data_IF_437376804976
#
_entry.id   IF_437376804976
#
_cell.length_a   1.000
_cell.length_b   1.000
_cell.length_c   1.000
_cell.angle_alpha   90.00
_cell.angle_beta   90.00
_cell.angle_gamma   90.00
#
_symmetry.space_group_name_H-M   'P 1'
#
loop_
_entity.id
_entity.type
_entity.pdbx_description
1 polymer ?
#
# COMPACT_ATOMS: atom_id res chain seq x y z
N UNK A 1 18.66 -18.33 21.34
CA UNK A 1 17.53 -17.16 21.24
C UNK A 1 18.18 -16.07 20.97
N UNK A 2 17.57 -15.43 19.72
CA UNK A 2 18.19 -13.97 19.51
C UNK A 2 16.88 -13.05 19.90
N UNK A 3 17.30 -11.91 20.11
CA UNK A 3 16.08 -11.12 20.87
C UNK A 3 15.17 -10.74 19.70
N UNK A 4 13.90 -10.34 19.83
CA UNK A 4 13.23 -9.53 18.72
C UNK A 4 13.88 -8.05 18.43
N UNK A 5 14.54 -7.82 17.01
CA UNK A 5 14.89 -6.62 16.72
C UNK A 5 13.41 -5.54 17.25
N UNK A 6 13.60 -5.02 18.12
CA UNK A 6 12.49 -3.59 18.23
C UNK A 6 12.73 -2.59 16.71
N UNK A 7 11.93 -2.91 15.47
CA UNK A 7 11.62 -2.14 14.63
C UNK A 7 11.16 -1.11 14.90
N UNK A 8 11.79 0.09 15.64
CA UNK A 8 10.61 0.96 16.11
C UNK A 8 10.05 1.80 14.79
N UNK A 9 8.57 1.64 14.72
CA UNK A 9 8.08 2.07 13.79
C UNK A 9 7.76 3.46 14.06
N UNK A 10 9.17 4.74 13.25
CA UNK A 10 8.94 6.24 13.48
C UNK A 10 8.62 6.12 12.56
N UNK A 11 6.85 6.16 12.69
CA UNK A 11 5.72 7.21 11.72
C UNK A 11 5.90 8.50 11.88
N UNK A 12 6.49 9.11 11.13
CA UNK A 12 6.90 10.05 10.48
C UNK A 12 5.84 10.28 9.36
N UNK A 13 4.80 11.45 10.06
CA UNK A 13 3.44 11.58 8.91
C UNK A 13 4.02 12.71 7.48
N UNK A 14 4.14 12.21 6.74
CA UNK A 14 4.34 12.80 5.36
C UNK A 14 3.76 13.79 5.31
N UNK A 15 4.23 15.09 4.98
CA UNK A 15 3.23 16.58 5.12
C UNK A 15 3.12 16.90 3.76
N UNK A 16 1.95 16.91 2.85
CA UNK A 16 1.44 17.43 1.90
C UNK A 16 2.66 18.66 0.71
N UNK A 17 2.48 17.63 -0.44
CA UNK A 17 2.16 18.36 -1.35
C UNK A 17 3.09 19.33 -2.36
N UNK A 18 4.23 18.38 -2.29
CA UNK A 18 5.23 18.66 -3.62
C UNK A 18 4.81 18.15 -5.02
N UNK A 19 5.24 18.34 -5.91
CA UNK A 19 4.97 17.21 -7.51
C UNK A 19 6.13 16.85 -7.39
N UNK A 20 5.58 15.51 -8.31
CA UNK A 20 6.46 14.16 -8.06
C UNK A 20 8.14 14.37 -8.24
N UNK A 21 8.66 15.34 -8.47
CA UNK A 21 10.19 15.46 -8.26
C UNK A 21 10.44 15.64 -6.03
N UNK A 22 9.49 16.54 -5.89
CA UNK A 22 9.88 17.02 -4.49
C UNK A 22 9.74 15.74 -3.51
N UNK A 23 8.67 14.74 -4.26
CA UNK A 23 8.94 13.57 -3.31
C UNK A 23 9.78 12.09 -3.88
N UNK A 24 9.98 12.42 -4.89
CA UNK A 24 11.84 11.39 -5.09
C UNK A 24 12.81 12.23 -3.94
N UNK A 25 13.22 12.96 -4.09
CA UNK A 25 13.87 13.85 -3.35
C UNK A 25 13.47 13.47 -1.72
N UNK A 26 12.28 13.57 -1.12
CA UNK A 26 12.30 13.34 0.03
C UNK A 26 12.34 11.80 0.13
N UNK A 27 12.06 10.87 -0.41
CA UNK A 27 12.38 9.60 -0.38
C UNK A 27 13.89 9.00 -0.40
N UNK A 28 15.02 9.31 -1.74
CA UNK A 28 16.20 9.56 -1.57
C UNK A 28 16.80 9.79 -0.01
N UNK A 29 16.23 10.86 0.37
CA UNK A 29 17.23 11.61 1.36
C UNK A 29 16.72 10.58 2.94
N UNK A 30 15.55 9.97 2.85
CA UNK A 30 15.14 9.01 3.58
C UNK A 30 16.33 7.34 3.59
N UNK A 31 16.31 7.30 2.56
CA UNK A 31 16.84 6.15 2.18
C UNK A 31 18.32 6.23 2.48
N UNK A 32 19.38 7.16 2.17
CA UNK A 32 20.02 7.69 2.88
C UNK A 32 20.78 7.88 4.45
N UNK A 33 19.38 8.27 5.44
CA UNK A 33 19.55 8.50 6.29
C UNK A 33 19.27 7.31 7.01
N UNK A 34 18.47 6.57 6.59
CA UNK A 34 18.34 4.82 7.13
C UNK A 34 19.49 3.86 6.81
N UNK A 35 20.23 3.77 5.62
CA UNK A 35 21.30 3.36 5.58
C UNK A 35 22.30 3.66 6.31
N UNK A 36 22.81 5.27 6.21
CA UNK A 36 23.51 5.88 7.47
C UNK A 36 23.63 5.35 9.22
N UNK A 37 22.12 5.41 9.66
CA UNK A 37 22.12 4.78 10.46
C UNK A 37 21.80 3.47 11.12
N UNK A 38 22.42 2.38 9.73
CA UNK A 38 21.69 1.20 10.40
C UNK A 38 19.89 0.61 10.53
N UNK A 39 18.86 1.57 10.06
CA UNK A 39 17.71 1.56 10.61
C UNK A 39 17.16 1.34 9.02
N UNK A 40 16.09 0.51 9.38
CA UNK A 40 15.34 0.15 8.19
C UNK A 40 13.82 1.46 8.45
N UNK A 41 13.64 2.17 7.19
CA UNK A 41 12.32 3.37 7.11
C UNK A 41 11.41 2.84 6.13
N UNK A 42 10.55 3.03 6.00
CA UNK A 42 9.39 2.62 5.12
C UNK A 42 8.75 3.81 4.45
N UNK A 43 8.31 3.74 3.51
CA UNK A 43 7.47 4.39 2.69
C UNK A 43 5.79 4.96 2.63
N UNK A 44 5.04 5.28 2.22
CA UNK A 44 3.69 4.78 2.14
C UNK A 44 3.65 4.55 0.62
N UNK A 45 2.53 3.97 0.22
CA UNK A 45 2.42 3.06 -1.33
C UNK A 45 2.64 4.45 -2.30
N UNK A 46 3.54 4.07 -3.26
CA UNK A 46 4.09 5.11 -3.70
C UNK A 46 3.66 4.58 -5.43
N UNK A 47 3.30 5.62 -6.41
CA UNK A 47 3.17 5.40 -7.55
C UNK A 47 4.07 4.86 -8.66
N UNK A 48 3.67 3.51 -9.53
CA UNK A 48 5.24 3.28 -9.98
C UNK A 48 6.23 3.96 -10.53
N UNK A 49 6.34 5.16 -11.55
CA UNK A 49 7.16 6.46 -11.59
C UNK A 49 7.56 6.63 -10.58
N UNK A 50 6.45 7.04 -9.57
CA UNK A 50 7.71 7.39 -8.32
C UNK A 50 8.86 6.36 -8.46
N UNK A 51 8.24 5.01 -7.54
CA UNK A 51 9.55 4.07 -7.44
C UNK A 51 10.47 4.25 -7.92
N UNK A 52 10.20 3.87 -9.58
CA UNK A 52 11.37 3.97 -10.78
C UNK A 52 12.43 4.65 -11.03
N UNK A 53 11.78 6.42 -10.46
CA UNK A 53 13.18 7.13 -10.30
C UNK A 53 13.27 7.06 -9.37
N UNK A 54 13.21 6.92 -7.66
CA UNK A 54 13.94 6.45 -7.01
C UNK A 54 15.10 5.47 -6.55
N UNK A 55 14.63 4.26 -7.09
CA UNK A 55 15.34 2.87 -7.57
C UNK A 55 16.76 3.44 -8.56
N UNK A 56 16.31 4.34 -9.47
CA UNK A 56 17.72 5.13 -10.53
C UNK A 56 18.28 5.44 -10.17
N UNK A 57 18.19 6.17 -8.34
CA UNK A 57 18.84 7.26 -7.93
C UNK A 57 20.07 6.60 -6.80
N UNK A 58 18.83 5.20 -6.09
CA UNK A 58 19.43 4.65 -5.10
C UNK A 58 20.91 3.76 -5.55
N UNK A 59 21.37 3.04 -6.61
CA UNK A 59 21.82 2.48 -7.96
C UNK A 59 23.41 3.20 -7.75
N UNK A 60 23.26 4.34 -7.42
CA UNK A 60 24.35 5.41 -7.21
C UNK A 60 24.61 5.66 -5.86
N UNK A 61 23.99 4.78 -5.07
CA UNK A 61 24.30 4.87 -3.30
C UNK A 61 24.19 3.18 -2.97
N UNK A 62 25.67 2.94 -2.86
CA UNK A 62 26.05 1.65 -2.62
C UNK A 62 25.58 1.00 -1.51
N UNK A 63 26.02 1.78 -0.19
CA UNK A 63 25.57 1.66 0.92
C UNK A 63 23.89 1.93 1.68
N UNK A 64 23.18 2.10 0.40
CA UNK A 64 21.72 1.85 0.62
C UNK A 64 21.20 1.07 -0.34
N UNK A 65 20.13 0.02 0.49
CA UNK A 65 19.16 -1.21 -0.16
C UNK A 65 17.78 -0.56 0.06
N UNK A 66 16.96 -1.24 -1.41
CA UNK A 66 15.80 -1.12 -1.00
C UNK A 66 14.99 -2.38 -1.55
N UNK A 67 13.87 -2.58 -0.96
CA UNK A 67 13.04 -3.30 -1.18
C UNK A 67 11.77 -2.99 -1.33
N UNK A 68 10.61 -3.79 -2.70
CA UNK A 68 9.39 -3.33 -2.88
C UNK A 68 8.18 -3.99 -2.03
N UNK A 69 7.99 -3.43 -1.13
CA UNK A 69 6.45 -4.54 -0.45
C UNK A 69 4.69 -3.98 -1.24
N UNK A 70 4.93 -4.68 -2.35
CA UNK A 70 3.15 -4.49 -2.90
C UNK A 70 2.49 -5.33 -2.72
N UNK A 71 2.77 -6.55 -1.78
CA UNK A 71 1.42 -7.49 -1.76
C UNK A 71 1.72 -8.39 -2.22
N UNK A 72 2.18 -8.54 -3.32
CA UNK A 72 2.48 -9.73 -4.51
C UNK A 72 3.50 -9.66 -5.81
N UNK A 73 4.09 -9.98 -6.61
CA UNK A 73 4.54 -10.08 -7.74
C UNK A 73 4.10 -9.16 -8.46
N UNK A 74 3.30 -8.58 -8.68
CA UNK A 74 3.12 -7.86 -10.11
C UNK A 74 2.39 -6.41 -9.53
N UNK A 75 2.75 -6.05 -8.72
CA UNK A 75 1.95 -5.00 -7.52
C UNK A 75 2.49 -3.62 -8.61
N UNK A 76 2.41 -2.91 -8.93
CA UNK A 76 2.54 -1.59 -9.39
C UNK A 76 2.45 -0.40 -8.72
N UNK A 77 1.84 -0.09 -7.33
CA UNK A 77 1.81 0.57 -6.43
C UNK A 77 2.65 -0.15 -4.98
N UNK A 78 3.51 -0.31 -5.07
CA UNK A 78 4.39 -0.25 -3.50
C UNK A 78 4.61 0.34 -2.84
N UNK A 79 4.89 0.00 -1.44
CA UNK A 79 5.93 1.13 -0.14
C UNK A 79 7.86 0.42 -0.77
N UNK A 80 8.28 1.28 0.04
CA UNK A 80 9.66 1.06 -0.59
C UNK A 80 10.28 0.74 1.12
N UNK A 81 10.89 -0.61 1.12
CA UNK A 81 11.75 -0.63 2.49
C UNK A 81 13.46 -0.33 2.22
N UNK A 82 13.49 0.66 3.03
CA UNK A 82 14.92 1.75 2.78
C UNK A 82 15.71 1.11 4.00
N UNK A 83 17.02 0.29 3.81
CA UNK A 83 17.32 0.03 4.47
C UNK A 83 19.24 -0.12 4.19
N UNK A 84 19.95 -0.70 4.77
CA UNK A 84 21.43 -0.62 4.80
C UNK A 84 21.44 -1.94 3.98
N UNK A 85 22.57 -1.74 2.78
CA UNK A 85 22.68 -3.28 2.40
C UNK A 85 22.76 -4.59 3.00
N UNK A 86 23.66 -4.81 3.97
CA UNK A 86 23.80 -5.74 4.96
C UNK A 86 22.85 -5.87 5.82
N UNK A 87 21.92 -5.23 6.19
CA UNK A 87 20.86 -5.38 7.07
C UNK A 87 20.10 -5.77 5.93
N UNK A 88 19.35 -5.44 4.81
CA UNK A 88 18.86 -6.45 3.54
C UNK A 88 19.50 -8.08 2.97
N UNK A 89 20.50 -8.06 3.63
CA UNK A 89 21.51 -9.31 3.03
C UNK A 89 20.77 -10.43 4.20
N UNK A 90 21.08 -9.50 5.24
CA UNK A 90 20.98 -10.40 6.12
C UNK A 90 19.23 -11.15 6.83
N UNK A 91 18.19 -10.14 6.13
CA UNK A 91 16.83 -10.61 6.38
C UNK A 91 16.44 -11.11 5.02
N UNK A 92 15.32 -11.82 5.14
CA UNK A 92 14.57 -12.60 4.24
C UNK A 92 13.52 -11.69 3.53
N UNK A 93 13.80 -11.39 2.33
CA UNK A 93 12.76 -10.34 1.32
C UNK A 93 11.64 -10.39 1.70
N UNK A 94 11.20 -12.05 1.82
CA UNK A 94 9.91 -12.42 1.85
C UNK A 94 9.18 -12.09 3.05
N UNK A 95 9.65 -12.28 4.40
CA UNK A 95 9.32 -11.71 5.54
C UNK A 95 8.90 -10.23 5.49
N UNK A 96 10.19 -9.77 5.18
CA UNK A 96 9.72 -8.27 5.25
C UNK A 96 8.62 -7.43 4.18
N UNK A 97 8.45 -8.10 3.24
CA UNK A 97 7.69 -7.59 2.81
C UNK A 97 6.15 -7.86 3.13
N UNK A 98 5.83 -9.25 3.67
CA UNK A 98 4.88 -9.17 4.45
C UNK A 98 4.49 -8.55 5.63
N UNK A 99 5.49 -8.40 6.14
CA UNK A 99 5.55 -7.49 7.36
C UNK A 99 4.74 -6.14 6.79
N UNK A 100 5.05 -5.31 5.78
CA UNK A 100 4.77 -4.33 5.40
C UNK A 100 3.72 -4.15 4.47
N UNK A 101 3.31 -4.97 3.61
CA UNK A 101 2.03 -4.79 2.68
C UNK A 101 1.33 -6.19 3.17
N UNK A 102 -0.56 -6.11 3.23
CA UNK A 102 -1.45 -7.23 3.69
C UNK A 102 -1.67 -6.90 2.86
N UNK A 103 -2.11 -8.46 1.93
CA UNK A 103 -2.73 -8.73 0.72
C UNK A 103 -4.16 -9.02 1.58
N UNK A 104 -5.57 -8.24 0.84
CA UNK A 104 -7.09 -8.31 1.63
C UNK A 104 -7.62 -8.78 0.05
N UNK A 105 -8.54 -10.07 0.55
CA UNK A 105 -9.55 -10.51 -0.40
C UNK A 105 -11.06 -10.40 0.10
N UNK A 106 -11.34 -9.45 -0.61
CA UNK A 106 -12.93 -8.77 -0.53
C UNK A 106 -14.26 -9.46 -1.39
N UNK A 107 -14.79 -10.16 -0.72
CA UNK A 107 -16.31 -10.53 -1.19
C UNK A 107 -17.28 -9.30 -1.42
N UNK A 108 -17.99 -8.41 -2.21
CA UNK A 108 -18.64 -7.62 -1.71
C UNK A 108 -19.60 -7.62 -2.97
N UNK A 109 -20.78 -7.26 -3.34
CA UNK A 109 -21.39 -7.37 -4.60
C UNK A 109 -21.35 -5.56 -5.25
N UNK A 110 -20.31 -5.36 -6.12
CA UNK A 110 -19.96 -4.63 -6.44
C UNK A 110 -20.68 -3.78 -7.65
N UNK A 111 -21.36 -4.43 -7.91
CA UNK A 111 -22.77 -3.78 -8.84
C UNK A 111 -23.08 -2.49 -8.67
N UNK A 112 -22.67 -1.64 -9.65
CA UNK A 112 -22.67 -0.43 -9.74
C UNK A 112 -22.52 0.94 -8.57
N UNK A 113 -22.02 0.44 -7.54
CA UNK A 113 -21.36 1.29 -6.63
C UNK A 113 -20.14 2.01 -6.49
N UNK A 114 -20.48 2.52 -5.86
CA UNK A 114 -19.43 3.78 -5.38
C UNK A 114 -18.00 2.63 -5.71
N UNK A 115 -17.10 3.50 -6.44
CA UNK A 115 -15.54 2.74 -6.29
C UNK A 115 -14.74 2.22 -5.38
N UNK A 116 -14.28 1.49 -4.96
CA UNK A 116 -13.53 1.06 -4.06
C UNK A 116 -13.04 2.49 -2.96
N UNK A 117 -11.98 2.98 -3.84
CA UNK A 117 -11.17 3.98 -3.56
C UNK A 117 -12.03 5.92 -2.85
N UNK A 118 -13.59 5.63 -3.23
CA UNK A 118 -14.22 6.65 -2.74
C UNK A 118 -14.95 6.15 -1.36
N UNK A 119 -14.78 4.46 -1.29
CA UNK A 119 -14.85 3.90 0.34
C UNK A 119 -14.24 3.93 1.24
N UNK A 120 -13.04 3.97 1.02
CA UNK A 120 -11.94 4.19 1.43
C UNK A 120 -11.97 5.06 2.06
N UNK A 121 -11.74 6.35 1.44
CA UNK A 121 -12.05 7.74 1.47
C UNK A 121 -13.23 8.11 2.69
N UNK A 122 -14.47 7.80 2.16
CA UNK A 122 -15.25 7.94 3.28
C UNK A 122 -14.95 7.51 5.05
N UNK A 123 -14.41 5.92 4.89
CA UNK A 123 -14.23 5.80 6.02
C UNK A 123 -12.58 6.12 6.53
N UNK A 124 -12.22 7.31 6.10
CA UNK A 124 -11.09 8.06 6.74
C UNK A 124 -9.51 7.28 6.82
N UNK A 125 -9.82 6.22 5.31
CA UNK A 125 -8.36 5.84 4.84
C UNK A 125 -7.46 6.62 4.07
N UNK A 126 -6.60 6.78 3.97
CA UNK A 126 -5.63 7.35 3.38
C UNK A 126 -5.36 6.72 1.89
N UNK A 127 -5.53 7.49 1.04
CA UNK A 127 -5.21 6.27 -0.30
C UNK A 127 -3.71 6.23 -0.24
N UNK A 128 -2.82 6.60 0.33
CA UNK A 128 -1.67 6.35 0.66
C UNK A 128 -1.16 5.40 1.34
N UNK A 129 -2.19 5.11 2.08
CA UNK A 129 -2.01 3.40 2.89
C UNK A 129 -2.52 2.73 1.99
N UNK A 130 -2.65 2.33 0.50
CA UNK A 130 -3.57 1.91 0.15
C UNK A 130 -2.62 1.63 -1.23
N UNK A 131 -2.14 0.23 -1.97
CA UNK A 131 -1.64 0.08 -2.40
C UNK A 131 -2.28 -0.20 -4.39
N UNK A 132 -2.50 -1.28 -4.82
CA UNK A 132 -3.46 -2.08 -5.61
C UNK A 132 -4.73 -2.53 -5.35
N UNK A 133 -6.07 -1.89 -5.94
CA UNK A 133 -6.81 -2.70 -6.25
C UNK A 133 -7.61 -3.62 -7.18
N UNK A 134 -7.13 -4.92 -7.04
CA UNK A 134 -7.62 -5.85 -8.31
C UNK A 134 -9.15 -5.99 -8.16
N UNK A 135 -9.92 -5.80 -9.39
CA UNK A 135 -11.57 -6.08 -9.72
C UNK A 135 -11.15 -7.85 -10.28
N UNK A 136 -11.63 -8.89 -9.36
CA UNK A 136 -11.43 -10.29 -10.08
C UNK A 136 -12.62 -10.83 -10.41
N UNK A 137 -13.61 -10.05 -10.68
CA UNK A 137 -15.02 -10.66 -11.23
C UNK A 137 -16.50 -9.94 -10.34
N UNK A 138 -17.54 -10.14 -11.03
CA UNK A 138 -18.81 -9.85 -9.93
C UNK A 138 -18.59 -10.22 -8.74
N UNK A 139 -18.38 -8.89 -7.92
CA UNK A 139 -18.06 -9.21 -6.57
C UNK A 139 -16.93 -9.42 -5.87
N UNK A 140 -15.89 -9.63 -6.80
CA UNK A 140 -14.45 -9.91 -5.64
C UNK A 140 -13.36 -8.90 -6.06
N UNK A 141 -12.44 -8.37 -5.26
CA UNK A 141 -11.50 -7.66 -5.02
C UNK A 141 -10.70 -8.19 -4.19
N UNK A 142 -9.20 -7.94 -4.93
CA UNK A 142 -8.30 -7.93 -4.13
C UNK A 142 -7.83 -6.33 -3.89
N UNK A 143 -7.33 -6.32 -2.52
CA UNK A 143 -6.37 -4.72 -2.34
C UNK A 143 -5.34 -5.10 -1.47
N UNK A 144 -4.39 -4.76 -1.77
CA UNK A 144 -3.47 -4.15 -0.85
C UNK A 144 -3.24 -2.90 0.09
N UNK A 145 -2.76 -3.25 1.24
CA UNK A 145 -2.94 -2.28 2.33
C UNK A 145 -1.82 -2.15 3.58
N UNK A 146 -1.55 -1.15 4.27
CA UNK A 146 -0.65 -0.86 5.15
C UNK A 146 -1.17 -1.83 6.27
N UNK A 147 -0.28 -2.62 7.18
CA UNK A 147 -0.74 -3.01 8.25
C UNK A 147 -1.41 -2.61 8.96
N UNK A 148 -0.66 -1.28 9.06
CA UNK A 148 -1.48 -0.12 10.20
C UNK A 148 -3.15 -0.12 9.73
N UNK A 149 -3.60 0.12 8.97
CA UNK A 149 -4.95 0.40 8.35
C UNK A 149 -5.33 -1.03 8.01
N UNK A 150 -4.82 -2.22 8.10
CA UNK A 150 -5.60 -3.65 7.98
C UNK A 150 -6.67 -4.17 8.36
N UNK A 151 -6.65 -4.06 9.57
CA UNK A 151 -7.97 -4.39 10.75
C UNK A 151 -8.88 -3.17 10.89
N UNK A 152 -8.55 -1.83 10.83
CA UNK A 152 -9.60 -0.75 10.42
C UNK A 152 -10.32 -1.14 8.76
N UNK A 153 -9.68 -0.88 7.76
CA UNK A 153 -10.78 -1.67 6.69
C UNK A 153 -11.05 -2.96 6.62
N UNK A 154 -11.15 -3.71 7.13
CA UNK A 154 -11.63 -4.89 7.90
C UNK A 154 -12.62 -4.77 8.42
N UNK A 155 -12.81 -4.14 9.45
CA UNK A 155 -13.75 -3.38 10.31
C UNK A 155 -14.87 -2.38 9.86
N UNK A 156 -14.13 -1.62 9.23
CA UNK A 156 -15.44 -0.07 8.44
C UNK A 156 -16.03 -0.33 7.34
N UNK A 157 -15.06 -0.98 6.17
CA UNK A 157 -15.92 -0.78 4.97
C UNK A 157 -16.85 -1.85 4.77
N UNK A 158 -16.80 -2.99 5.53
CA UNK A 158 -18.13 -3.90 6.10
C UNK A 158 -19.04 -2.84 6.34
N UNK A 159 -19.26 -1.71 6.62
CA UNK A 159 -20.46 -0.89 7.29
C UNK A 159 -20.68 0.29 6.52
N UNK A 160 -19.54 0.28 5.36
CA UNK A 160 -19.81 1.46 4.59
C UNK A 160 -20.62 1.16 2.88
N UNK A 161 -19.85 -0.03 2.69
CA UNK A 161 -20.81 -0.71 1.84
C UNK A 161 -21.80 -2.01 2.25
N UNK A 162 -22.95 -1.65 1.76
CA UNK A 162 -24.22 -2.31 2.04
C UNK A 162 -24.50 -3.74 1.44
N UNK A 163 -23.00 -4.03 0.59
CA UNK A 163 -22.99 -5.22 -0.14
C UNK A 163 -21.79 -6.06 -0.03
N UNK A 164 -21.02 -5.62 1.36
CA UNK A 164 -19.97 -6.30 1.57
C UNK A 164 -19.71 -7.50 2.56
N UNK A 165 -19.90 -8.77 1.96
CA UNK A 165 -19.77 -9.62 2.45
C UNK A 165 -18.36 -10.18 3.38
N UNK A 166 -17.54 -10.24 2.57
CA UNK A 166 -16.12 -11.12 3.64
C UNK A 166 -15.39 -9.85 3.55
N UNK A 167 -14.10 -9.96 3.98
CA UNK A 167 -12.95 -8.98 3.85
C UNK A 167 -12.02 -10.19 4.76
N UNK A 168 -10.97 -11.02 3.86
CA UNK A 168 -10.07 -11.97 4.66
C UNK A 168 -8.78 -11.38 4.45
N UNK A 169 -7.68 -11.77 5.52
CA UNK A 169 -6.38 -11.32 5.03
C UNK A 169 -6.23 -12.96 3.98
N UNK A 170 -5.38 -12.46 2.89
CA UNK A 170 -4.71 -13.38 2.35
C UNK A 170 -3.69 -14.18 2.71
N UNK A 171 -3.36 -15.25 2.61
CA UNK A 171 -1.59 -15.66 2.45
C UNK A 171 -1.04 -15.22 1.40
N UNK A 172 0.62 -15.10 1.45
CA UNK A 172 1.46 -14.25 0.73
C UNK A 172 1.59 -15.06 -0.30
N UNK A 173 1.33 -16.56 -0.11
CA UNK A 173 1.52 -17.37 -2.12
C UNK A 173 0.39 -17.09 -2.87
N UNK A 174 -0.86 -16.32 -2.52
CA UNK A 174 -1.83 -15.97 -3.24
C UNK A 174 -1.84 -14.79 -4.21
N UNK A 175 -1.64 -15.50 -5.56
CA UNK A 175 -1.27 -14.63 -6.66
C UNK A 175 -2.76 -13.98 -6.91
N UNK A 176 -2.91 -12.41 -6.74
CA UNK A 176 -4.54 -12.28 -6.94
C UNK A 176 -4.29 -11.71 -8.78
N UNK A 177 -5.27 -11.97 -9.07
CA UNK A 177 -6.32 -12.04 -10.50
C UNK A 177 -7.09 -10.75 -11.03
N UNK A 178 -7.10 -10.18 -11.68
CA UNK A 178 -8.42 -8.60 -12.24
C UNK A 178 -7.77 -7.98 -12.87
N UNK A 179 -8.93 -6.84 -13.06
CA UNK A 179 -8.19 -5.64 -13.30
C UNK A 179 -7.78 -4.67 -12.39
N UNK A 180 -6.68 -3.99 -13.05
CA UNK A 180 -6.52 -2.65 -11.82
C UNK A 180 -7.27 -1.66 -11.72
N UNK A 181 -7.96 -1.19 -10.81
CA UNK A 181 -8.94 -0.41 -10.85
C UNK A 181 -7.86 1.08 -10.14
N UNK A 182 -8.48 1.96 -11.03
CA UNK A 182 -7.88 3.81 -10.97
C UNK A 182 -8.07 4.00 -9.55
N UNK A 183 -6.44 4.45 -8.68
CA UNK A 183 -7.11 4.89 -7.40
C UNK A 183 -6.92 6.17 -7.07
N UNK A 184 -8.09 6.94 -7.86
CA UNK A 184 -8.80 8.31 -7.64
C UNK A 184 -9.89 8.12 -6.89
N UNK A 185 -10.33 9.29 -6.39
CA UNK A 185 -11.84 9.51 -6.00
C UNK A 185 -12.49 9.64 -6.73
N UNK A 186 -13.45 9.84 -7.01
CA UNK A 186 -14.51 10.38 -8.37
C UNK A 186 -15.51 10.87 -7.07
N UNK A 187 -15.79 12.00 -7.58
CA UNK A 187 -16.90 12.62 -7.09
C UNK A 187 -18.31 12.20 -8.28
N UNK A 188 -18.78 11.08 -7.39
CA UNK A 188 -20.76 10.94 -7.91
C UNK A 188 -21.21 12.20 -7.80
N UNK A 189 -22.18 12.80 -8.69
CA UNK A 189 -22.80 13.62 -8.68
C UNK A 189 -24.24 13.40 -7.73
N UNK A 190 -24.37 13.62 -6.56
CA UNK A 190 -25.61 13.44 -5.99
C UNK A 190 -26.35 13.57 -6.92
N UNK A 191 -27.08 13.21 -8.09
CA UNK A 191 -28.75 13.59 -9.09
C UNK A 191 -28.90 12.07 -8.89
N UNK A 192 -27.84 11.34 -8.87
CA UNK A 192 -28.30 9.77 -9.05
C UNK A 192 -28.93 8.82 -7.81
N UNK A 193 -28.73 9.25 -6.85
CA UNK A 193 -29.31 8.84 -4.95
C UNK A 193 -30.90 8.94 -5.19
N UNK A 194 -31.73 9.32 -6.21
CA UNK A 194 -33.00 9.95 -6.21
C UNK A 194 -33.91 9.51 -7.13
N UNK A 195 -33.99 8.03 -7.12
CA UNK A 195 -35.37 7.30 -7.92
C UNK A 195 -35.36 6.20 -7.67
N UNK A 196 -35.65 5.61 -6.33
CA UNK A 196 -36.44 4.34 -6.31
C UNK A 196 -38.03 4.67 -5.31
N UNK A 197 -38.87 4.78 -6.14
CA UNK A 197 -40.50 4.55 -5.97
C UNK A 197 -40.45 3.73 -4.91
#
# INVERSE_FOLDING_TARGET
GAPPSRCLLLGLRASRGGGGRGLVDEVEQRALAAAKNWDTDVTEFLEPEVISEVEERLERAPDSAHLRAGGYDRAERARLILTHSDLLEASDPEDLVQEHAVLLYITANLGSSDPLPNALDNIGISLSDVGDILISGEGEAFMVVSPGVASKVQRLLKKELSGVLAIEVCDPDVVPEGELQEMVVRRLDKRDKGRKR
#
